data_IF_624587932884
#
_entry.id   IF_624587932884
#
_cell.length_a   1.000
_cell.length_b   1.000
_cell.length_c   1.000
_cell.angle_alpha   90.00
_cell.angle_beta   90.00
_cell.angle_gamma   90.00
#
_symmetry.space_group_name_H-M   'P 1'
#
loop_
_entity.id
_entity.type
_entity.pdbx_description
1 polymer ?
#
# COMPACT_ATOMS: atom_id res chain seq x y z
N UNK A 1 33.32 -13.68 56.81
CA UNK A 1 33.85 -15.04 56.73
C UNK A 1 32.62 -15.50 55.97
N UNK A 2 32.72 -16.55 54.92
CA UNK A 2 31.48 -17.15 53.92
C UNK A 2 30.85 -15.94 53.22
N UNK A 3 30.53 -15.98 52.00
CA UNK A 3 30.36 -17.46 50.85
C UNK A 3 29.63 -18.39 50.85
N UNK A 4 28.69 -18.55 49.87
CA UNK A 4 28.53 -17.83 48.32
C UNK A 4 27.53 -17.48 47.91
N UNK A 5 26.50 -17.90 47.07
CA UNK A 5 26.68 -18.60 45.70
C UNK A 5 26.50 -17.76 44.29
N UNK A 6 25.78 -18.46 43.43
CA UNK A 6 25.73 -18.04 41.83
C UNK A 6 24.26 -18.45 41.50
N UNK A 7 24.01 -17.70 39.87
CA UNK A 7 22.99 -18.29 39.29
C UNK A 7 21.30 -17.55 39.51
N UNK A 8 20.50 -17.16 38.11
CA UNK A 8 21.28 -16.90 36.74
C UNK A 8 19.92 -16.49 36.07
N UNK A 9 19.81 -15.69 34.86
CA UNK A 9 18.65 -15.07 34.00
C UNK A 9 18.84 -14.17 33.50
N UNK A 10 18.66 -14.17 32.28
CA UNK A 10 19.35 -12.71 30.87
C UNK A 10 18.03 -11.89 30.84
N UNK A 11 17.81 -10.88 30.61
CA UNK A 11 17.22 -10.06 29.25
C UNK A 11 17.70 -8.92 29.07
N UNK A 12 19.16 -8.59 28.72
CA UNK A 12 19.64 -7.55 28.09
C UNK A 12 20.42 -7.39 26.62
N UNK A 13 19.14 -6.49 26.14
CA UNK A 13 19.05 -6.25 24.30
C UNK A 13 18.56 -5.58 24.05
N UNK A 14 19.24 -4.29 23.97
CA UNK A 14 19.09 -3.04 23.02
C UNK A 14 20.71 -2.09 23.39
N UNK A 15 21.62 -2.62 22.62
CA UNK A 15 22.97 -2.51 22.88
C UNK A 15 23.26 -0.97 22.71
N UNK A 16 24.18 -0.46 24.01
CA UNK A 16 24.62 0.86 24.16
C UNK A 16 25.73 0.88 23.39
N UNK A 17 25.30 1.11 21.64
CA UNK A 17 27.12 1.27 20.63
C UNK A 17 27.52 2.18 20.74
N UNK A 18 28.63 2.49 21.34
CA UNK A 18 29.49 3.95 21.55
C UNK A 18 30.09 4.48 20.26
N UNK A 19 30.20 5.59 20.29
CA UNK A 19 31.05 6.70 19.42
C UNK A 19 30.69 6.88 18.13
N UNK A 20 29.95 7.78 17.42
CA UNK A 20 30.40 8.37 16.15
C UNK A 20 29.57 8.73 15.15
N UNK A 21 28.45 8.77 14.96
CA UNK A 21 27.69 9.49 14.07
C UNK A 21 26.11 9.73 14.98
N UNK A 22 25.75 11.23 14.88
CA UNK A 22 24.50 11.48 15.06
C UNK A 22 23.27 10.97 13.95
N UNK A 23 23.38 9.80 13.77
CA UNK A 23 21.93 8.56 13.00
C UNK A 23 21.25 9.42 13.94
N UNK A 24 19.64 10.10 12.74
CA UNK A 24 18.62 10.41 13.98
C UNK A 24 17.81 8.96 14.35
N UNK A 25 17.52 9.38 15.44
CA UNK A 25 16.97 8.16 16.55
C UNK A 25 15.43 8.41 15.40
N UNK A 26 15.41 7.16 14.82
CA UNK A 26 13.91 6.42 14.01
C UNK A 26 13.65 5.79 15.25
N UNK A 27 12.84 6.39 15.97
CA UNK A 27 11.39 6.03 16.56
C UNK A 27 11.02 4.72 15.51
N UNK A 28 10.57 3.31 15.83
CA UNK A 28 10.58 2.75 15.17
C UNK A 28 9.23 2.53 14.77
N UNK A 29 8.38 3.58 13.95
CA UNK A 29 7.05 3.42 13.59
C UNK A 29 7.47 2.60 11.90
N UNK A 30 7.47 1.88 11.48
CA UNK A 30 7.65 0.96 10.50
C UNK A 30 6.45 1.83 9.73
N UNK A 31 6.75 2.00 8.35
CA UNK A 31 6.26 2.65 7.36
C UNK A 31 6.20 1.64 5.92
N UNK A 32 5.08 1.75 5.25
CA UNK A 32 4.90 1.32 4.20
C UNK A 32 5.17 1.51 2.80
N UNK A 33 5.16 1.44 1.97
CA UNK A 33 5.45 2.02 0.36
C UNK A 33 4.18 1.72 -0.61
N UNK A 34 3.36 2.75 -1.06
CA UNK A 34 1.98 2.30 -1.79
C UNK A 34 2.65 2.38 -3.28
N UNK A 35 1.61 1.74 -3.96
CA UNK A 35 1.79 1.90 -5.64
C UNK A 35 2.95 2.64 -6.50
N UNK A 36 2.15 4.25 -5.77
CA UNK A 36 3.06 5.13 -6.46
C UNK A 36 4.40 5.70 -5.75
N UNK A 37 4.93 4.95 -4.50
CA UNK A 37 6.50 5.33 -4.18
C UNK A 37 6.01 6.23 -3.03
N UNK A 38 5.12 6.47 -2.31
CA UNK A 38 4.47 7.41 -1.39
C UNK A 38 5.26 6.65 -0.38
N UNK A 39 5.77 7.04 1.04
CA UNK A 39 6.08 6.42 1.95
C UNK A 39 4.50 6.87 2.92
N UNK A 40 4.37 6.05 3.68
CA UNK A 40 2.64 5.67 4.47
C UNK A 40 2.80 5.62 6.07
N UNK A 41 2.35 5.72 6.84
CA UNK A 41 3.07 5.64 7.98
C UNK A 41 1.90 4.87 8.85
N UNK A 42 2.39 4.41 9.57
CA UNK A 42 2.17 2.86 10.42
C UNK A 42 0.66 3.90 10.73
N UNK A 43 -0.45 2.41 10.58
CA UNK A 43 -1.78 2.72 10.77
C UNK A 43 -3.07 3.19 9.71
N UNK A 44 -2.14 3.59 8.41
CA UNK A 44 -3.20 4.19 7.48
C UNK A 44 -3.21 3.30 6.57
N UNK A 45 -4.52 3.32 5.66
CA UNK A 45 -4.85 3.20 4.48
C UNK A 45 -4.02 3.18 3.50
N UNK A 46 -3.59 2.28 2.19
CA UNK A 46 -2.65 2.64 1.24
C UNK A 46 -2.78 1.66 0.21
N UNK A 47 -2.63 1.48 -0.78
CA UNK A 47 -2.42 0.39 -2.04
C UNK A 47 -1.00 0.14 -2.12
N UNK A 48 -0.68 -1.40 -1.49
CA UNK A 48 0.38 -1.87 -1.60
C UNK A 48 1.06 -2.04 -3.30
N UNK A 49 2.78 -2.69 -3.06
CA UNK A 49 2.93 -2.87 -4.83
C UNK A 49 2.34 -3.65 -4.89
N UNK A 50 1.75 -4.24 -6.13
CA UNK A 50 1.20 -5.50 -7.08
C UNK A 50 0.81 -5.13 -7.99
N UNK A 51 -0.06 -5.83 -8.42
CA UNK A 51 -0.52 -5.64 -10.04
C UNK A 51 -1.97 -5.41 -9.89
N UNK A 52 -2.35 -5.05 -8.79
CA UNK A 52 -4.40 -5.30 -8.71
C UNK A 52 -3.85 -3.69 -7.56
N UNK A 53 -4.40 -2.26 -8.35
CA UNK A 53 -4.43 -1.19 -7.97
C UNK A 53 -5.99 -0.93 -7.38
N UNK A 54 -6.39 -1.98 -7.23
CA UNK A 54 -7.89 -2.08 -6.71
C UNK A 54 -8.03 -2.31 -4.90
N UNK A 55 -6.71 -3.15 -4.76
CA UNK A 55 -6.07 -3.52 -3.41
C UNK A 55 -5.96 -2.13 -1.94
N UNK A 56 -6.52 -2.26 -1.16
CA UNK A 56 -6.37 -1.38 -0.20
C UNK A 56 -6.15 -2.05 1.37
N UNK A 57 -4.90 -1.69 1.94
CA UNK A 57 -4.49 -2.60 2.84
C UNK A 57 -4.15 -1.39 4.05
N UNK A 58 -4.43 -1.59 5.32
CA UNK A 58 -3.68 -0.85 7.18
C UNK A 58 -2.16 -1.16 6.55
N UNK A 59 -1.27 -0.17 6.76
CA UNK A 59 -0.08 -0.17 7.20
C UNK A 59 -0.07 -0.85 8.47
N UNK A 60 0.92 -1.99 8.86
CA UNK A 60 1.36 -2.41 9.68
C UNK A 60 2.17 -3.23 10.47
N UNK A 61 3.16 -3.02 11.44
CA UNK A 61 4.60 -3.02 11.19
C UNK A 61 5.26 -3.31 9.85
N UNK A 62 5.10 -1.90 9.40
CA UNK A 62 6.01 -2.02 7.79
C UNK A 62 5.42 -2.99 6.96
N UNK A 63 4.11 -3.80 7.30
CA UNK A 63 3.75 -4.84 6.34
C UNK A 63 2.11 -4.55 5.93
N UNK A 64 1.55 -5.05 4.44
CA UNK A 64 0.30 -5.17 4.58
C UNK A 64 -1.00 -5.87 5.36
N UNK A 65 -1.43 -5.06 6.33
CA UNK A 65 -2.39 -5.75 6.97
C UNK A 65 -4.10 -5.53 6.49
N UNK A 66 -5.34 -6.61 7.08
CA UNK A 66 -6.41 -6.02 6.64
C UNK A 66 -7.07 -5.41 5.52
N UNK A 67 -6.35 -6.04 4.40
CA UNK A 67 -6.68 -5.86 2.79
C UNK A 67 -8.08 -6.43 2.53
N UNK A 68 -8.24 -5.50 1.93
CA UNK A 68 -9.99 -5.18 0.82
C UNK A 68 -9.74 -5.09 -0.68
N UNK A 69 -10.13 -5.78 -1.46
CA UNK A 69 -10.18 -5.47 -3.11
C UNK A 69 -11.53 -4.82 -3.15
N UNK A 70 -11.67 -3.57 -4.32
CA UNK A 70 -12.65 -2.69 -4.14
C UNK A 70 -13.40 -3.46 -5.49
N UNK A 71 -14.76 -4.38 -5.99
CA UNK A 71 -15.13 -4.49 -6.99
C UNK A 71 -15.67 -3.56 -7.93
N UNK A 72 -15.04 -3.39 -8.89
CA UNK A 72 -15.07 -2.28 -10.15
C UNK A 72 -16.46 -2.77 -11.40
N UNK A 73 -17.53 -1.68 -10.69
CA UNK A 73 -18.86 -1.61 -11.80
C UNK A 73 -18.14 -2.08 -13.48
N UNK A 74 -19.06 -2.92 -14.32
CA UNK A 74 -18.50 -3.20 -15.40
C UNK A 74 -19.00 -1.50 -15.85
N UNK A 75 -18.18 -1.34 -17.05
CA UNK A 75 -18.61 -0.11 -18.23
C UNK A 75 -20.34 -0.04 -18.43
N UNK A 76 -20.80 0.76 -18.22
CA UNK A 76 -22.00 0.63 -19.22
C UNK A 76 -22.02 0.96 -20.33
N UNK A 77 -22.68 0.51 -21.21
CA UNK A 77 -22.83 0.77 -22.98
C UNK A 77 -21.28 0.32 -23.43
N UNK A 78 -20.35 -0.28 -23.32
CA UNK A 78 -19.25 -0.60 -23.81
C UNK A 78 -18.66 -2.00 -23.17
N UNK A 79 -19.07 -2.59 -24.40
CA UNK A 79 -18.50 -4.70 -24.72
C UNK A 79 -17.22 -4.67 -24.68
N UNK A 80 -16.49 -4.23 -25.29
CA UNK A 80 -14.82 -4.06 -25.72
C UNK A 80 -14.08 -2.91 -24.86
N UNK A 81 -13.76 -3.13 -23.38
CA UNK A 81 -12.88 -2.60 -22.75
C UNK A 81 -11.99 -2.75 -22.04
N UNK A 82 -10.94 -1.92 -21.75
CA UNK A 82 -9.49 -2.82 -21.13
C UNK A 82 -9.74 -1.58 -19.86
N UNK A 83 -8.69 -2.01 -18.58
CA UNK A 83 -8.88 -1.41 -17.20
C UNK A 83 -7.28 -1.00 -17.40
N UNK A 84 -7.37 -0.26 -17.01
CA UNK A 84 -6.11 0.92 -16.66
C UNK A 84 -5.09 -0.08 -15.35
N UNK A 85 -4.08 -0.27 -15.79
CA UNK A 85 -3.01 -0.74 -14.79
C UNK A 85 -2.78 -0.07 -13.60
N UNK A 86 -2.74 1.36 -13.68
CA UNK A 86 -2.18 1.64 -12.68
C UNK A 86 -3.65 2.18 -11.97
N UNK A 87 -4.48 2.61 -11.86
CA UNK A 87 -5.40 3.44 -11.64
C UNK A 87 -6.83 2.14 -11.04
N UNK A 88 -7.34 2.46 -10.35
CA UNK A 88 -8.22 1.01 -9.74
C UNK A 88 -9.91 2.10 -10.60
N UNK A 89 -10.72 0.91 -10.68
CA UNK A 89 -11.89 1.10 -12.00
C UNK A 89 -11.68 2.20 -12.69
N UNK A 90 -10.30 2.32 -13.71
CA UNK A 90 -10.03 3.55 -14.70
C UNK A 90 -10.44 2.50 -15.82
N UNK A 91 -11.50 2.29 -16.50
CA UNK A 91 -11.07 2.03 -18.26
C UNK A 91 -11.25 2.78 -19.04
N UNK A 92 -10.63 1.60 -20.12
CA UNK A 92 -10.77 2.77 -21.99
C UNK A 92 -11.72 1.94 -22.57
N UNK A 93 -12.78 2.50 -23.43
CA UNK A 93 -13.79 1.95 -23.95
C UNK A 93 -13.29 1.73 -25.04
N UNK A 94 -13.21 0.93 -26.13
CA UNK A 94 -12.57 0.27 -27.57
C UNK A 94 -13.76 -0.29 -28.23
N UNK A 95 -15.19 0.05 -27.59
CA UNK A 95 -15.81 -0.14 -28.71
C UNK A 95 -15.69 1.15 -29.70
N UNK A 96 -16.53 0.88 -31.25
CA UNK A 96 -16.21 1.83 -32.42
C UNK A 96 -16.91 3.00 -32.08
N UNK A 97 -16.89 4.09 -32.39
CA UNK A 97 -17.88 5.84 -31.96
C UNK A 97 -18.97 5.25 -32.49
N UNK A 98 -19.71 4.59 -33.68
CA UNK A 98 -21.09 4.20 -33.68
C UNK A 98 -21.83 3.45 -32.75
N UNK A 99 -21.26 2.96 -31.58
CA UNK A 99 -22.04 2.11 -30.46
C UNK A 99 -22.23 3.15 -29.71
N UNK A 100 -21.01 4.61 -28.98
CA UNK A 100 -20.79 4.96 -28.53
C UNK A 100 -21.88 5.91 -28.91
N UNK A 101 -23.11 6.49 -28.60
CA UNK A 101 -23.93 7.02 -28.66
C UNK A 101 -23.84 8.40 -29.63
N UNK A 102 -25.19 8.42 -30.41
CA UNK A 102 -25.49 9.54 -31.77
C UNK A 102 -25.62 10.91 -31.19
N UNK A 103 -25.30 10.88 -30.24
CA UNK A 103 -25.72 12.27 -29.27
C UNK A 103 -24.89 13.91 -29.69
N UNK A 104 -23.70 13.18 -30.61
CA UNK A 104 -22.98 14.38 -31.21
C UNK A 104 -23.34 14.80 -32.02
N UNK A 105 -24.39 13.86 -33.19
CA UNK A 105 -24.69 14.07 -34.53
C UNK A 105 -25.74 15.17 -34.20
N UNK A 106 -25.66 16.29 -34.04
CA UNK A 106 -26.69 17.24 -33.98
C UNK A 106 -25.61 18.98 -33.88
N UNK A 107 -25.41 19.07 -34.46
CA UNK A 107 -25.37 20.39 -35.29
C UNK A 107 -26.56 20.98 -35.87
N UNK A 108 -26.69 22.16 -35.62
CA UNK A 108 -28.20 22.81 -36.63
C UNK A 108 -28.02 23.28 -37.83
#
# INVERSE_FOLDING_TARGET
MKKERFHYGNSFDQVVDIMGVAQPIRFNRQTCVDIKDNVVNEGHYFTPKGDDPCLSCTCQDGEPEMCVASLCERAQGCQHFRNNPKECCKFTCLDPVSSLTPWLVGYI
#
